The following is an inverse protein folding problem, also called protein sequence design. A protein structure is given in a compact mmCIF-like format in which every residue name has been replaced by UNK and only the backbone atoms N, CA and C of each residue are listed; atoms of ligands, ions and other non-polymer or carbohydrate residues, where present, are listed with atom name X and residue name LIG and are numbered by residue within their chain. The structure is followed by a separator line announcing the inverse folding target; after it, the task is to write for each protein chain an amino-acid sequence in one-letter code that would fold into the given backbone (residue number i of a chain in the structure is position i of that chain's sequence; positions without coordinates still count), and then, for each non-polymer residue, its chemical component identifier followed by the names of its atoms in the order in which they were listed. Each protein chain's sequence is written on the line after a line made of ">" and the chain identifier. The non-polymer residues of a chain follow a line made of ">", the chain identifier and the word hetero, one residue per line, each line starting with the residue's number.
data_IF_367067523229
#
_entry.id   IF_367067523229
#
_cell.length_a   1.000
_cell.length_b   1.000
_cell.length_c   1.000
_cell.angle_alpha   90.00
_cell.angle_beta   90.00
_cell.angle_gamma   90.00
#
_symmetry.space_group_name_H-M   'P 1'
#
loop_
_entity.id
_entity.type
_entity.pdbx_description
1 polymer ?
#
# COMPACT_ATOMS: atom_id res chain seq x y z
N UNK A 1 10.99 18.72 -6.24
CA UNK A 1 11.40 17.40 -6.73
C UNK A 1 11.79 16.63 -5.32
N UNK A 2 11.09 15.47 -4.82
CA UNK A 2 10.71 14.78 -3.60
C UNK A 2 11.86 13.78 -4.03
N UNK A 3 12.84 13.66 -2.62
CA UNK A 3 13.83 13.20 -2.97
C UNK A 3 13.07 11.32 -2.75
N UNK A 4 14.10 10.76 -3.38
CA UNK A 4 13.98 9.19 -2.51
C UNK A 4 14.77 9.16 -1.16
N UNK A 5 13.58 8.29 -0.34
CA UNK A 5 14.19 8.01 0.90
C UNK A 5 15.49 7.13 0.97
N UNK A 6 16.45 7.70 1.34
CA UNK A 6 18.02 7.30 1.14
C UNK A 6 18.39 5.95 1.65
N UNK A 7 17.36 5.23 2.58
CA UNK A 7 17.75 3.90 3.11
C UNK A 7 17.19 2.91 2.44
N UNK A 8 16.28 3.28 1.53
CA UNK A 8 15.98 2.51 0.39
C UNK A 8 16.47 2.50 -1.01
N UNK A 9 17.48 3.15 -0.80
CA UNK A 9 18.80 3.04 -1.77
C UNK A 9 19.52 2.50 -1.44
N UNK A 10 20.16 2.89 0.34
CA UNK A 10 21.59 1.73 0.81
C UNK A 10 20.86 0.18 0.48
N UNK A 11 19.72 0.17 0.56
CA UNK A 11 18.90 -1.28 0.84
C UNK A 11 18.65 -1.90 -0.61
N UNK A 12 19.08 -1.47 -1.53
CA UNK A 12 19.87 -1.75 -3.07
C UNK A 12 20.62 -2.60 -3.35
N UNK A 13 21.97 -2.24 -2.77
CA UNK A 13 22.92 -3.11 -2.93
C UNK A 13 23.09 -4.38 -2.01
N UNK A 14 23.43 -5.39 -2.74
CA UNK A 14 23.37 -6.89 -1.76
C UNK A 14 24.70 -6.83 -0.80
N UNK A 15 25.20 -6.12 -0.59
CA UNK A 15 26.76 -5.79 0.78
C UNK A 15 26.07 -5.24 1.89
N UNK A 16 24.64 -4.23 1.34
CA UNK A 16 23.97 -3.89 2.54
C UNK A 16 22.63 -4.59 3.19
N UNK A 17 22.13 -5.26 1.84
CA UNK A 17 21.14 -6.07 2.24
C UNK A 17 21.24 -7.54 2.67
N UNK A 18 22.09 -7.91 2.59
CA UNK A 18 22.37 -9.58 3.04
C UNK A 18 22.35 -9.33 4.49
N UNK A 19 23.70 -8.34 4.92
CA UNK A 19 23.37 -8.17 6.62
C UNK A 19 22.29 -7.98 7.07
N UNK A 20 21.11 -6.89 6.46
CA UNK A 20 20.53 -6.22 7.30
C UNK A 20 19.05 -7.56 7.30
N UNK A 21 19.33 -8.55 6.11
CA UNK A 21 18.55 -9.36 6.35
C UNK A 21 18.28 -11.05 6.79
N UNK A 22 20.15 -10.81 7.25
CA UNK A 22 20.68 -11.46 8.27
C UNK A 22 20.08 -11.56 9.58
N UNK A 23 20.27 -9.95 9.67
CA UNK A 23 20.06 -9.36 11.28
C UNK A 23 18.70 -9.33 11.65
N UNK A 24 17.83 -9.10 10.80
CA UNK A 24 15.97 -9.66 10.77
C UNK A 24 15.80 -11.37 11.09
N UNK A 25 16.30 -12.29 10.75
CA UNK A 25 15.93 -13.53 11.25
C UNK A 25 17.07 -13.47 12.11
N UNK A 26 18.22 -13.22 12.53
CA UNK A 26 18.67 -13.34 13.55
C UNK A 26 17.94 -12.96 15.13
N UNK A 27 17.19 -11.90 14.82
CA UNK A 27 16.26 -11.02 15.43
C UNK A 27 14.99 -12.25 16.06
N UNK A 28 14.61 -12.67 14.66
CA UNK A 28 13.53 -14.09 14.69
C UNK A 28 13.89 -15.55 15.53
N UNK A 29 15.39 -15.11 15.49
CA UNK A 29 15.92 -16.75 15.89
C UNK A 29 15.99 -17.60 14.97
N UNK A 30 15.82 -17.08 13.45
CA UNK A 30 15.73 -18.22 13.03
C UNK A 30 17.10 -19.03 12.77
N UNK A 31 16.64 -20.51 12.87
CA UNK A 31 18.20 -21.06 12.35
C UNK A 31 18.82 -21.35 11.35
N UNK A 32 18.30 -20.86 10.28
CA UNK A 32 18.74 -20.71 8.99
C UNK A 32 19.06 -19.24 8.53
N UNK A 33 19.17 -18.17 8.63
CA UNK A 33 19.44 -16.51 9.26
C UNK A 33 20.39 -16.38 8.07
N UNK A 34 21.74 -17.24 7.78
CA UNK A 34 22.60 -16.42 7.38
C UNK A 34 22.35 -17.40 6.03
N UNK A 35 21.51 -18.16 5.68
CA UNK A 35 20.86 -18.95 4.30
C UNK A 35 19.99 -18.10 3.55
N UNK A 36 19.10 -17.85 4.08
CA UNK A 36 17.59 -17.09 4.22
C UNK A 36 18.05 -16.12 3.87
N UNK A 37 19.20 -15.31 3.93
CA UNK A 37 19.38 -14.23 4.05
C UNK A 37 20.37 -13.90 2.40
N UNK A 38 21.16 -14.81 2.20
CA UNK A 38 21.46 -15.00 1.32
C UNK A 38 20.69 -15.12 -0.11
N UNK A 39 19.37 -16.25 0.34
CA UNK A 39 18.50 -16.51 -0.73
C UNK A 39 17.29 -15.39 -0.82
N UNK A 40 17.21 -14.22 -0.29
CA UNK A 40 15.95 -13.72 -0.35
C UNK A 40 16.77 -12.33 -0.62
N UNK A 41 18.31 -12.24 -0.84
CA UNK A 41 18.46 -10.83 -0.97
C UNK A 41 18.17 -10.24 -2.19
N UNK A 42 18.52 -10.92 -3.42
CA UNK A 42 18.07 -10.48 -4.77
C UNK A 42 16.78 -9.96 -5.04
N UNK A 43 16.10 -10.97 -4.48
CA UNK A 43 14.43 -10.70 -4.62
C UNK A 43 13.79 -9.60 -3.46
N UNK A 44 14.52 -9.16 -2.94
CA UNK A 44 13.88 -8.40 -1.98
C UNK A 44 14.64 -6.47 -2.52
N UNK A 45 15.71 -6.60 -3.03
CA UNK A 45 16.26 -5.64 -3.88
C UNK A 45 15.80 -5.71 -5.14
N UNK A 46 15.30 -6.67 -5.61
CA UNK A 46 14.57 -6.05 -6.91
C UNK A 46 12.62 -6.10 -6.89
N UNK A 47 12.45 -6.20 -5.63
CA UNK A 47 11.21 -5.69 -5.02
C UNK A 47 11.42 -4.39 -5.07
N UNK A 48 12.38 -3.59 -4.48
CA UNK A 48 12.56 -2.46 -3.73
C UNK A 48 12.79 -1.38 -5.31
N UNK A 49 13.39 -2.21 -5.80
CA UNK A 49 13.73 -1.72 -7.22
C UNK A 49 12.45 -1.39 -8.03
N UNK A 50 11.54 -2.06 -8.40
CA UNK A 50 10.26 -2.32 -8.81
C UNK A 50 9.15 -1.32 -8.19
N UNK A 51 9.61 -1.54 -7.12
CA UNK A 51 8.14 -0.84 -6.33
C UNK A 51 8.66 1.10 -6.52
N UNK A 52 9.96 1.20 -6.50
CA UNK A 52 10.37 2.58 -6.92
C UNK A 52 10.35 3.00 -8.44
N UNK A 53 10.38 2.28 -9.57
CA UNK A 53 9.96 2.30 -10.98
C UNK A 53 8.94 2.58 -11.28
N UNK A 54 7.40 2.22 -10.41
CA UNK A 54 6.54 1.63 -10.68
C UNK A 54 6.34 3.17 -10.20
N UNK A 55 6.42 3.77 -8.55
CA UNK A 55 6.08 5.28 -7.54
C UNK A 55 6.55 6.12 -9.08
N UNK A 56 8.27 5.89 -9.70
CA UNK A 56 8.81 7.29 -10.38
C UNK A 56 7.66 7.37 -11.73
N UNK A 57 7.40 6.26 -12.32
CA UNK A 57 6.29 5.99 -13.24
C UNK A 57 5.06 6.48 -13.17
N UNK A 58 4.71 6.91 -12.07
CA UNK A 58 3.04 6.98 -11.56
C UNK A 58 3.34 8.48 -11.74
N UNK A 59 4.46 9.11 -10.99
CA UNK A 59 4.27 10.46 -10.82
C UNK A 59 4.23 11.47 -12.34
N UNK A 60 4.43 10.86 -13.20
CA UNK A 60 4.75 11.28 -14.69
C UNK A 60 3.50 11.14 -15.61
N UNK A 61 2.44 9.94 -15.02
CA UNK A 61 1.63 9.39 -15.50
C UNK A 61 0.16 10.02 -15.58
N UNK A 62 -0.41 10.33 -16.48
CA UNK A 62 -2.39 10.16 -16.27
C UNK A 62 -2.88 9.74 -15.51
N UNK A 63 -3.67 10.74 -14.27
CA UNK A 63 -4.45 10.27 -13.85
C UNK A 63 -5.44 8.65 -13.87
N UNK A 64 -5.46 8.16 -15.16
CA UNK A 64 -6.26 6.98 -15.35
C UNK A 64 -5.09 5.80 -15.15
N UNK A 65 -4.36 6.18 -15.13
CA UNK A 65 -2.42 5.19 -15.13
C UNK A 65 -1.95 4.89 -13.35
N UNK A 66 -2.20 6.33 -12.82
CA UNK A 66 -1.77 6.35 -11.63
C UNK A 66 -2.02 5.75 -10.88
N UNK A 67 -2.95 5.34 -10.46
CA UNK A 67 -3.77 4.04 -9.43
C UNK A 67 -3.38 2.71 -9.94
N UNK A 68 -2.87 2.33 -10.74
CA UNK A 68 -2.70 0.95 -11.16
C UNK A 68 -1.16 1.16 -11.10
N UNK A 69 -0.48 1.90 -11.34
CA UNK A 69 0.94 1.72 -11.14
C UNK A 69 1.74 2.43 -9.41
N UNK A 70 1.09 2.73 -8.58
CA UNK A 70 1.36 3.06 -7.55
C UNK A 70 0.99 1.94 -6.70
N UNK A 71 -0.71 1.19 -6.97
CA UNK A 71 -1.29 -0.20 -6.23
C UNK A 71 0.06 -1.36 -6.77
N UNK A 72 0.26 -1.37 -7.80
CA UNK A 72 1.48 -2.17 -7.72
C UNK A 72 3.19 -2.17 -7.67
N UNK A 73 3.55 -1.10 -7.56
CA UNK A 73 4.72 -0.17 -6.55
C UNK A 73 4.55 -0.92 -5.39
N UNK A 74 3.61 -0.77 -4.75
CA UNK A 74 2.78 -0.98 -2.85
C UNK A 74 2.92 -2.46 -2.62
N UNK A 75 2.43 -3.23 -3.81
CA UNK A 75 2.29 -4.81 -3.50
C UNK A 75 3.94 -5.05 -3.45
N UNK A 76 4.94 -4.23 -4.29
CA UNK A 76 6.52 -4.87 -4.39
C UNK A 76 6.90 -4.25 -2.82
N UNK A 77 6.32 -2.96 -2.50
CA UNK A 77 6.79 -2.50 -1.61
C UNK A 77 7.03 -3.48 0.04
N UNK A 78 5.45 -3.78 -0.27
CA UNK A 78 4.47 -4.77 1.36
C UNK A 78 5.80 -6.35 1.02
N UNK A 79 5.59 -6.60 -0.33
CA UNK A 79 6.16 -8.11 -0.11
C UNK A 79 7.44 -7.79 -0.19
N UNK A 80 8.64 -6.86 -0.51
CA UNK A 80 9.89 -6.68 0.23
C UNK A 80 9.95 -6.63 2.13
N UNK A 81 9.30 -5.53 3.03
CA UNK A 81 8.85 -5.73 3.58
C UNK A 81 9.02 -6.97 4.50
N UNK A 82 7.62 -7.98 3.78
CA UNK A 82 7.20 -9.40 4.02
C UNK A 82 8.86 -10.28 4.34
N UNK A 83 9.30 -10.09 3.38
CA UNK A 83 10.83 -10.92 3.65
C UNK A 83 11.38 -10.35 4.30
N UNK A 84 11.69 -9.63 5.23
CA UNK A 84 12.22 -8.99 6.48
C UNK A 84 11.46 -10.09 8.05
N UNK A 85 10.39 -10.15 7.60
CA UNK A 85 9.44 -10.82 8.95
C UNK A 85 9.40 -12.19 8.49
N UNK A 86 9.32 -12.79 8.02
CA UNK A 86 8.64 -14.11 7.21
C UNK A 86 9.91 -14.44 6.09
N UNK A 87 11.35 -15.34 6.29
CA UNK A 87 12.06 -15.83 5.18
C UNK A 87 11.34 -16.49 4.34
N UNK A 88 10.20 -17.40 4.53
CA UNK A 88 9.54 -17.82 3.89
C UNK A 88 8.20 -17.47 2.79
N UNK A 89 8.12 -16.29 2.95
CA UNK A 89 7.66 -15.77 2.25
C UNK A 89 7.57 -16.28 0.32
N UNK A 90 6.49 -16.32 -0.47
CA UNK A 90 5.44 -16.77 0.14
C UNK A 90 4.93 -18.33 0.39
N UNK A 91 4.55 -18.11 1.47
CA UNK A 91 4.13 -19.78 1.81
C UNK A 91 3.20 -20.66 0.73
N UNK A 92 2.48 -19.82 0.16
CA UNK A 92 1.33 -20.96 -0.44
C UNK A 92 0.87 -19.57 -1.76
N UNK A 93 0.32 -20.64 -2.42
CA UNK A 93 -0.23 -19.55 -3.76
C UNK A 93 -1.44 -18.32 -3.26
N UNK A 94 -2.26 -18.92 -2.25
CA UNK A 94 -3.09 -18.54 -1.80
C UNK A 94 -2.80 -16.62 -0.98
N UNK A 95 -1.67 -16.38 -0.62
CA UNK A 95 -1.13 -15.30 -0.15
C UNK A 95 -0.94 -14.03 -1.54
N UNK A 96 -0.62 -15.06 -2.84
CA UNK A 96 -0.27 -14.23 -3.87
C UNK A 96 -1.48 -13.62 -4.29
N UNK A 97 -3.10 -13.73 -4.14
CA UNK A 97 -3.83 -13.07 -4.11
C UNK A 97 -4.15 -11.44 -3.47
N UNK A 98 -4.81 -10.30 -4.30
CA UNK A 98 -4.76 -9.38 -3.48
C UNK A 98 -5.28 -9.69 -1.92
N UNK A 99 -6.50 -9.93 -1.63
CA UNK A 99 -6.65 -10.09 -0.14
C UNK A 99 -7.90 -9.52 0.07
N UNK A 100 -8.31 -8.79 -1.22
CA UNK A 100 -9.67 -7.98 -1.16
C UNK A 100 -10.34 -7.89 -2.34
N UNK A 101 -11.53 -7.55 -2.37
CA UNK A 101 -12.53 -7.21 -3.19
C UNK A 101 -13.31 -6.20 -3.33
N UNK A 102 -13.97 -5.39 -4.75
CA UNK A 102 -14.91 -4.68 -4.44
C UNK A 102 -16.18 -5.40 -5.35
N UNK A 103 -17.08 -4.54 -5.28
CA UNK A 103 -18.56 -4.84 -5.88
C UNK A 103 -17.84 -5.71 -7.87
N UNK A 104 -18.64 -6.18 -7.96
CA UNK A 104 -17.82 -6.88 -9.42
C UNK A 104 -19.03 -5.62 -10.46
N UNK A 105 -20.15 -5.22 -9.90
CA UNK A 105 -20.58 -4.24 -10.82
C UNK A 105 -21.41 -3.22 -9.90
N UNK A 106 -20.91 -1.76 -10.46
CA UNK A 106 -21.34 -0.30 -9.47
C UNK A 106 -22.49 -0.38 -9.62
N UNK A 107 -23.36 0.13 -9.04
CA UNK A 107 -24.46 0.85 -8.63
C UNK A 107 -24.78 2.42 -9.45
N UNK A 108 -25.87 2.38 -10.07
CA UNK A 108 -26.40 3.09 -10.65
C UNK A 108 -26.17 4.72 -9.60
N UNK A 109 -25.39 6.00 -10.24
CA UNK A 109 -25.06 7.05 -9.50
C UNK A 109 -23.94 6.44 -8.82
N UNK A 110 -22.63 5.68 -8.70
CA UNK A 110 -21.73 5.23 -8.32
C UNK A 110 -21.08 6.02 -7.94
N UNK A 111 -20.40 6.19 -6.48
CA UNK A 111 -19.71 7.11 -6.00
C UNK A 111 -18.27 6.52 -5.16
N UNK A 112 -16.91 7.28 -5.50
CA UNK A 112 -16.40 6.36 -4.57
C UNK A 112 -16.21 6.53 -3.51
N UNK A 113 -16.48 7.78 -2.65
CA UNK A 113 -16.57 7.45 -0.88
C UNK A 113 -17.59 6.82 -0.26
N UNK A 114 -18.52 6.70 -1.39
CA UNK A 114 -19.43 5.53 -0.69
C UNK A 114 -19.09 4.13 -0.35
N UNK A 115 -18.14 3.96 -1.29
CA UNK A 115 -17.85 2.30 -2.08
C UNK A 115 -17.27 1.72 -0.76
N UNK A 116 -17.23 0.65 -0.53
CA UNK A 116 -16.46 -0.64 0.01
C UNK A 116 -15.69 -1.63 -0.61
N UNK A 117 -14.72 -1.43 0.11
CA UNK A 117 -13.91 -3.17 -0.11
C UNK A 117 -14.27 -3.80 0.95
N UNK A 118 -13.75 -5.23 0.39
CA UNK A 118 -14.24 -6.37 1.23
C UNK A 118 -13.23 -6.99 2.04
N UNK A 119 -12.34 -7.27 2.65
CA UNK A 119 -11.25 -8.14 3.23
C UNK A 119 -11.63 -9.86 3.44
N UNK A 120 -10.79 -9.90 2.40
CA UNK A 120 -11.08 -11.55 2.25
C UNK A 120 -10.05 -12.21 3.14
N UNK A 121 -10.56 -13.52 3.96
CA UNK A 121 -9.89 -14.59 4.65
C UNK A 121 -7.83 -14.83 3.98
N UNK A 122 -7.90 -14.49 2.86
CA UNK A 122 -6.56 -15.24 2.58
C UNK A 122 -6.25 -13.95 1.48
N UNK A 123 -4.60 -13.52 1.12
CA UNK A 123 -4.57 -12.72 0.07
C UNK A 123 -3.42 -12.18 0.86
N UNK A 124 -2.90 -11.13 -0.37
CA UNK A 124 -1.51 -10.54 0.19
C UNK A 124 -1.85 -9.23 1.81
N UNK A 125 -2.91 -8.85 1.34
CA UNK A 125 -3.67 -7.67 2.25
C UNK A 125 -3.94 -8.11 4.16
N UNK A 126 -4.36 -9.26 3.76
CA UNK A 126 -4.64 -10.16 5.30
C UNK A 126 -3.26 -10.15 5.75
N UNK A 127 -2.47 -10.95 5.21
CA UNK A 127 -0.85 -11.54 5.61
C UNK A 127 -0.22 -10.34 6.03
N UNK A 128 -0.31 -9.10 4.99
CA UNK A 128 1.14 -8.27 5.34
C UNK A 128 0.30 -7.26 6.89
N UNK A 129 -0.89 -7.50 6.49
CA UNK A 129 -1.82 -6.83 8.18
C UNK A 129 -0.91 -7.43 9.42
N UNK A 130 -1.25 -8.88 9.14
CA UNK A 130 -1.02 -9.72 10.40
C UNK A 130 0.65 -9.62 10.58
N UNK A 131 1.33 -9.94 9.68
CA UNK A 131 2.51 -9.89 9.48
C UNK A 131 3.69 -8.91 9.88
N UNK A 132 3.24 -8.00 9.29
CA UNK A 132 3.88 -6.78 9.05
C UNK A 132 3.67 -5.30 10.54
N UNK A 133 2.54 -5.46 11.01
CA UNK A 133 1.87 -4.73 11.82
C UNK A 133 0.91 -5.20 12.88
N UNK A 134 0.56 -6.74 12.95
CA UNK A 134 -0.20 -7.20 14.45
C UNK A 134 -1.80 -6.72 14.25
N UNK A 135 -1.79 -6.66 12.91
CA UNK A 135 -3.11 -5.93 12.45
C UNK A 135 -4.69 -6.88 12.04
N UNK A 136 -5.49 -7.05 12.52
CA UNK A 136 -6.59 -7.67 11.87
C UNK A 136 -7.92 -6.80 11.96
N UNK A 137 -8.18 -6.22 10.95
CA UNK A 137 -9.96 -5.68 10.73
C UNK A 137 -11.34 -6.62 11.67
N UNK A 138 -11.35 -5.69 12.67
CA UNK A 138 -12.45 -6.51 12.91
C UNK A 138 -13.91 -5.94 12.30
N UNK A 139 -13.84 -5.62 10.83
CA UNK A 139 -14.39 -5.12 9.78
C UNK A 139 -14.55 -6.11 8.90
N UNK A 140 -15.49 -7.18 8.07
CA UNK A 140 -15.54 -7.88 7.16
C UNK A 140 -15.25 -6.00 5.62
N UNK A 141 -16.00 -5.51 5.87
CA UNK A 141 -16.57 -4.39 4.83
C UNK A 141 -16.03 -3.04 5.59
N UNK A 142 -15.19 -2.09 4.57
CA UNK A 142 -14.73 -0.88 4.78
C UNK A 142 -15.10 -0.11 3.71
N UNK A 143 -15.52 1.47 3.88
CA UNK A 143 -16.09 2.56 3.31
C UNK A 143 -14.78 2.81 2.84
N UNK A 144 -14.71 3.88 1.34
CA UNK A 144 -13.55 4.44 1.06
C UNK A 144 -13.23 6.01 1.87
N UNK A 145 -14.92 6.02 2.23
CA UNK A 145 -14.31 7.61 3.35
C UNK A 145 -14.03 7.24 4.75
N UNK A 146 -14.20 5.92 5.30
CA UNK A 146 -13.55 5.45 6.31
C UNK A 146 -12.23 5.21 6.51
N UNK A 147 -11.62 4.94 5.50
CA UNK A 147 -10.01 4.32 5.07
C UNK A 147 -9.30 5.79 4.90
N UNK A 148 -10.44 6.81 3.86
CA UNK A 148 -9.34 8.03 3.78
C UNK A 148 -9.39 8.63 5.25
N UNK A 149 -10.63 8.90 5.90
CA UNK A 149 -10.09 9.62 7.24
C UNK A 149 -9.10 9.01 8.11
N UNK A 150 -8.40 8.00 8.20
CA UNK A 150 -7.45 7.51 8.79
C UNK A 150 -6.13 7.47 8.15
N UNK A 151 -6.60 8.69 6.78
CA UNK A 151 -5.17 8.61 6.65
C UNK A 151 -4.38 10.45 6.55
N UNK A 152 -3.56 10.68 7.69
CA UNK A 152 -3.19 11.81 8.21
C UNK A 152 -3.30 12.79 7.28
N UNK A 153 -2.28 12.72 6.04
CA UNK A 153 -2.59 13.42 4.45
C UNK A 153 -3.85 13.96 4.35
N UNK A 154 -5.14 13.01 4.55
CA UNK A 154 -6.23 13.74 4.19
C UNK A 154 -7.38 15.18 5.03
N UNK A 155 -6.32 14.61 6.09
CA UNK A 155 -6.99 15.88 7.31
C UNK A 155 -7.70 17.15 6.91
N UNK A 156 -6.56 17.50 6.31
CA UNK A 156 -6.99 18.81 6.01
C UNK A 156 -8.05 18.90 4.72
N UNK A 157 -8.34 18.03 4.22
CA UNK A 157 -9.70 17.84 3.27
C UNK A 157 -10.76 17.84 3.85
N UNK A 158 -10.70 16.70 5.11
CA UNK A 158 -11.70 16.37 5.56
C UNK A 158 -12.64 17.66 6.32
N UNK A 159 -11.33 18.43 7.22
CA UNK A 159 -11.75 20.12 7.73
C UNK A 159 -12.55 21.10 6.54
N UNK A 160 -11.91 21.01 5.39
CA UNK A 160 -12.56 21.87 4.63
C UNK A 160 -14.06 21.33 4.01
N UNK A 161 -14.45 20.70 4.17
CA UNK A 161 -15.70 19.26 3.85
C UNK A 161 -16.61 19.87 5.36
N UNK A 162 -16.07 20.18 6.34
CA UNK A 162 -16.88 20.80 7.55
C UNK A 162 -17.24 19.37 8.50
N UNK A 163 -16.29 18.47 8.09
CA UNK A 163 -16.44 16.98 8.35
C UNK A 163 -15.67 16.76 10.11
N UNK A 164 -15.67 16.57 11.01
CA UNK A 164 -15.13 15.77 12.17
C UNK A 164 -13.95 15.07 11.72
N UNK A 165 -13.03 15.12 11.94
CA UNK A 165 -11.62 14.34 11.45
C UNK A 165 -11.39 13.32 12.55
N UNK A 166 -11.95 13.09 13.72
CA UNK A 166 -12.19 12.00 14.48
C UNK A 166 -12.65 10.65 13.72
N UNK A 167 -12.51 9.91 13.10
CA UNK A 167 -12.70 8.94 12.10
C UNK A 167 -13.11 7.86 13.46
N UNK A 168 -14.43 7.30 13.47
CA UNK A 168 -15.11 6.85 14.90
C UNK A 168 -14.74 4.86 13.84
N UNK A 169 -13.74 4.75 14.37
CA UNK A 169 -13.41 2.87 14.02
C UNK A 169 -12.03 2.76 15.10
N UNK A 170 -11.50 1.33 14.32
CA UNK A 170 -10.59 0.79 14.35
C UNK A 170 -9.39 1.91 14.16
N UNK A 171 -7.92 1.64 14.68
CA UNK A 171 -6.90 2.69 14.19
C UNK A 171 -6.51 1.46 13.19
N UNK A 172 -5.60 1.89 11.98
CA UNK A 172 -5.43 1.58 10.54
C UNK A 172 -3.96 1.31 10.49
N UNK A 173 -2.76 1.12 10.11
CA UNK A 173 -1.94 0.90 10.03
C UNK A 173 -1.42 1.64 8.54
N UNK A 174 -1.01 2.47 8.58
CA UNK A 174 -0.99 3.33 7.35
C UNK A 174 -1.25 3.00 6.34
N UNK A 175 0.49 2.08 6.08
CA UNK A 175 0.49 1.13 4.96
C UNK A 175 -0.48 0.56 4.67
N UNK A 176 -1.54 0.11 5.32
CA UNK A 176 -2.48 -0.94 4.88
C UNK A 176 -4.22 0.07 4.50
N UNK A 177 -3.89 1.48 5.33
CA UNK A 177 -4.77 2.39 4.66
C UNK A 177 -5.05 2.63 3.12
N UNK A 178 -3.35 2.92 2.65
CA UNK A 178 -2.87 3.35 1.29
C UNK A 178 -3.39 2.41 0.25
N UNK A 179 -3.23 1.06 1.13
CA UNK A 179 -3.15 -0.23 0.06
C UNK A 179 -4.44 -0.40 -0.09
N UNK A 180 -5.38 -0.55 0.48
CA UNK A 180 -7.17 -0.77 0.79
C UNK A 180 -7.38 0.39 -0.24
N UNK A 181 -7.00 1.62 -0.07
CA UNK A 181 -7.49 2.53 -1.35
C UNK A 181 -7.08 2.50 -2.97
N UNK A 182 -6.49 2.38 -2.61
CA UNK A 182 -5.26 1.97 -3.95
C UNK A 182 -5.69 0.90 -4.52
N UNK A 183 -6.25 -0.35 -3.97
CA UNK A 183 -6.66 -1.47 -4.44
C UNK A 183 -7.90 -1.05 -5.09
N UNK A 184 -8.99 -0.85 -4.27
CA UNK A 184 -9.95 -0.37 -5.19
C UNK A 184 -9.71 0.69 -6.93
N UNK A 185 -9.26 2.14 -6.28
CA UNK A 185 -8.94 2.98 -7.45
C UNK A 185 -8.14 1.92 -8.26
N UNK A 186 -7.27 1.19 -8.20
CA UNK A 186 -6.99 0.34 -9.31
C UNK A 186 -7.83 -0.49 -10.50
N UNK A 187 -9.22 -0.66 -9.51
CA UNK A 187 -9.70 -1.74 -10.12
C UNK A 187 -10.69 -0.55 -11.22
N UNK A 188 -11.61 0.47 -10.09
CA UNK A 188 -12.05 1.42 -11.31
C UNK A 188 -11.43 1.85 -12.56
N UNK A 189 -9.44 2.07 -12.43
CA UNK A 189 -9.20 2.49 -13.35
C UNK A 189 -9.22 1.45 -14.24
N UNK A 190 -9.42 0.16 -13.96
CA UNK A 190 -9.28 -0.71 -14.93
C UNK A 190 -10.57 -1.62 -15.72
N UNK A 191 -11.74 -1.11 -14.74
CA UNK A 191 -13.16 -2.00 -14.94
C UNK A 191 -13.92 -0.80 -15.17
N UNK A 192 -14.35 0.26 -14.84
CA UNK A 192 -14.55 1.80 -15.19
C UNK A 192 -14.80 2.21 -15.23
N UNK A 193 -14.11 2.46 -17.28
CA UNK A 193 -13.57 3.11 -17.56
C UNK A 193 -14.36 4.55 -17.66
N UNK A 194 -15.41 4.27 -18.26
CA UNK A 194 -16.38 5.28 -18.58
C UNK A 194 -16.73 6.38 -17.26
N UNK A 195 -16.95 5.89 -15.92
CA UNK A 195 -17.56 6.34 -14.83
C UNK A 195 -15.93 7.07 -14.45
N UNK A 196 -14.65 7.06 -14.91
CA UNK A 196 -13.54 7.20 -14.54
C UNK A 196 -13.28 8.94 -15.35
N UNK A 197 -13.82 8.50 -17.07
CA UNK A 197 -13.31 9.82 -17.26
C UNK A 197 -15.08 10.47 -17.65
N UNK A 198 -15.92 10.30 -17.01
CA UNK A 198 -17.29 11.67 -16.56
C UNK A 198 -16.17 12.06 -15.67
N UNK A 199 -15.68 11.65 -14.17
CA UNK A 199 -15.61 12.11 -13.27
C UNK A 199 -14.51 12.87 -13.39
N UNK A 200 -13.11 12.44 -14.21
CA UNK A 200 -12.41 13.68 -14.56
C UNK A 200 -12.57 14.93 -15.32
N UNK A 201 -14.00 14.39 -16.23
CA UNK A 201 -14.55 15.68 -17.42
C UNK A 201 -15.21 16.54 -16.56
N UNK A 202 -16.31 16.21 -15.39
CA UNK A 202 -17.37 17.02 -15.08
C UNK A 202 -16.38 17.39 -13.62
N UNK A 203 -15.78 16.84 -13.09
CA UNK A 203 -14.98 17.79 -11.90
C UNK A 203 -16.36 18.13 -10.92
N UNK A 204 -17.32 17.50 -11.00
CA UNK A 204 -18.45 18.42 -10.15
C UNK A 204 -18.81 17.72 -8.72
N UNK A 205 -17.83 16.89 -8.43
CA UNK A 205 -17.95 16.03 -7.08
C UNK A 205 -16.75 15.97 -6.47
N UNK A 206 -17.08 15.65 -5.13
CA UNK A 206 -16.15 15.11 -4.34
C UNK A 206 -14.99 14.15 -4.46
N UNK A 207 -15.14 13.66 -5.04
CA UNK A 207 -14.52 12.22 -5.46
C UNK A 207 -13.11 12.93 -6.20
N UNK A 208 -13.68 13.65 -7.25
CA UNK A 208 -12.09 13.86 -8.43
C UNK A 208 -11.14 14.69 -6.99
N UNK A 209 -11.91 15.63 -6.26
CA UNK A 209 -10.62 16.32 -4.97
C UNK A 209 -9.59 15.14 -4.02
N UNK A 210 -10.69 14.21 -3.84
CA UNK A 210 -10.61 13.53 -2.74
C UNK A 210 -9.50 12.51 -3.35
N UNK A 211 -9.71 12.01 -5.08
CA UNK A 211 -8.71 11.07 -5.62
C UNK A 211 -7.72 11.51 -6.34
N UNK A 212 -7.36 12.81 -6.49
CA UNK A 212 -6.20 13.33 -6.90
C UNK A 212 -5.45 14.43 -5.67
N UNK A 213 -5.88 14.39 -4.18
CA UNK A 213 -4.88 14.84 -3.37
C UNK A 213 -4.25 13.57 -2.44
N UNK A 214 -5.40 12.25 -2.61
CA UNK A 214 -4.48 10.86 -2.12
C UNK A 214 -3.76 10.37 -3.71
N UNK A 215 -3.85 10.31 -4.32
CA UNK A 215 -2.77 9.96 -5.01
C UNK A 215 -1.40 10.65 -4.94
N UNK A 216 -1.61 12.01 -5.16
CA UNK A 216 -0.21 13.21 -4.65
C UNK A 216 0.03 12.28 -3.18
N UNK A 217 -0.46 12.74 -2.18
CA UNK A 217 0.00 12.40 -0.95
C UNK A 217 0.24 10.33 -0.75
N UNK A 218 0.04 9.50 -1.51
CA UNK A 218 0.54 8.15 -2.12
C UNK A 218 2.15 8.47 -1.98
N UNK A 219 2.32 9.69 -3.62
CA UNK A 219 3.52 9.43 -3.75
C UNK A 219 4.32 9.98 -2.81
N UNK A 220 3.91 10.94 -2.07
CA UNK A 220 4.95 11.59 -0.86
C UNK A 220 5.33 11.08 0.12
N UNK A 221 4.58 10.31 1.03
CA UNK A 221 4.21 9.33 2.10
C UNK A 221 4.37 7.94 2.03
N UNK A 222 4.01 7.62 0.96
CA UNK A 222 4.11 6.33 1.07
C UNK A 222 5.54 5.23 1.32
N UNK A 223 6.65 6.06 0.04
CA UNK A 223 8.32 5.89 0.17
C UNK A 223 8.63 5.70 1.64
N UNK A 224 8.72 7.44 2.22
CA UNK A 224 8.80 7.26 3.37
C UNK A 224 8.39 6.27 4.54
N UNK A 225 7.35 6.39 4.43
CA UNK A 225 6.54 4.92 5.53
C UNK A 225 7.44 3.75 5.67
N UNK A 226 7.27 3.20 4.23
CA UNK A 226 8.40 2.02 4.13
C UNK A 226 9.33 1.91 4.58
N UNK A 227 10.49 2.99 4.22
CA UNK A 227 11.64 3.13 4.49
C UNK A 227 11.88 3.40 6.31
N UNK A 228 10.74 4.14 6.95
CA UNK A 228 11.06 4.13 8.47
C UNK A 228 10.62 2.65 8.61
N UNK A 229 9.41 1.83 8.42
CA UNK A 229 9.21 0.67 8.87
C UNK A 229 10.46 -0.41 8.36
N UNK A 230 11.03 -0.49 7.62
CA UNK A 230 12.23 -1.48 7.08
C UNK A 230 13.60 -0.95 7.88
N UNK A 231 13.58 0.68 8.73
CA UNK A 231 14.45 1.01 9.66
C UNK A 231 14.01 0.39 11.17
N UNK A 232 13.11 0.11 11.78
CA UNK A 232 13.03 -0.20 12.70
C UNK A 232 13.13 -1.48 12.66
N UNK A 233 12.72 -2.37 11.64
CA UNK A 233 13.86 -3.76 11.84
C UNK A 233 15.12 -3.92 12.10
N UNK A 234 15.92 -2.72 11.26
CA UNK A 234 17.34 -2.70 11.64
C UNK A 234 17.69 -2.55 12.98
N UNK A 235 16.57 -1.24 13.66
CA UNK A 235 17.30 -1.03 14.73
C UNK A 235 16.95 -1.10 15.84
N UNK A 236 15.52 -2.11 16.03
CA UNK A 236 14.73 -2.95 17.22
C UNK A 236 14.93 -4.23 17.29
#
# INVERSE_FOLDING_TARGET
>A
MMKRPTFLTYLQVTSHTRPFLKQCYEKSEHPKADHHAYQNAERFIHGLMLAEDFFQTARSTPLSVQPLLFYYGLNHYLKSCLLTVDPGYPATAKVLAHGLSTRKRKKQHYRFLEDDIRIQPHGLFPYASHHLFNFESSNEKVSMDELLRQIASMTDLYKLKGEDVRGSGETWPPLMAYFAVLYNLSMLVRYEGEWWGEMQQLRDRDDYVFIAHFLTAVAEYVPPLVAEWLKDQFTS
#
